data_IF_657053694094
#
_entry.id   IF_657053694094
#
_cell.length_a   1.000
_cell.length_b   1.000
_cell.length_c   1.000
_cell.angle_alpha   90.00
_cell.angle_beta   90.00
_cell.angle_gamma   90.00
#
_symmetry.space_group_name_H-M   'P 1'
#
loop_
_entity.id
_entity.type
_entity.pdbx_description
1 polymer ?
#
# COMPACT_ATOMS: atom_id res chain seq x y z
N UNK A 1 29.18 -15.59 -32.14
CA UNK A 1 28.53 -16.16 -30.35
C UNK A 1 29.15 -15.16 -29.70
N UNK A 2 29.50 -15.61 -28.95
CA UNK A 2 30.28 -14.32 -27.92
C UNK A 2 29.96 -13.05 -27.65
N UNK A 3 30.77 -12.35 -29.00
CA UNK A 3 30.96 -11.25 -29.62
C UNK A 3 29.44 -10.31 -29.84
N UNK A 4 28.74 -11.30 -30.32
CA UNK A 4 27.22 -11.07 -31.10
C UNK A 4 26.55 -11.07 -29.71
N UNK A 5 26.49 -11.85 -28.93
CA UNK A 5 25.79 -11.83 -27.47
C UNK A 5 25.85 -10.84 -26.43
N UNK A 6 27.03 -10.18 -26.43
CA UNK A 6 27.65 -9.52 -25.80
C UNK A 6 27.27 -7.98 -26.65
N UNK A 7 26.99 -7.77 -27.55
CA UNK A 7 26.33 -6.58 -28.14
C UNK A 7 25.44 -6.62 -28.54
N UNK A 8 24.01 -8.05 -28.64
CA UNK A 8 22.94 -8.23 -28.62
C UNK A 8 22.83 -7.48 -27.28
N UNK A 9 22.94 -8.31 -26.05
CA UNK A 9 22.36 -8.13 -25.00
C UNK A 9 22.84 -6.34 -24.27
N UNK A 10 23.84 -5.61 -24.69
CA UNK A 10 24.09 -4.49 -24.34
C UNK A 10 22.89 -3.38 -24.64
N UNK A 11 22.64 -3.85 -25.87
CA UNK A 11 21.62 -3.11 -26.94
C UNK A 11 19.83 -3.33 -26.60
N UNK A 12 19.87 -4.25 -25.85
CA UNK A 12 18.74 -5.04 -25.22
C UNK A 12 18.27 -4.40 -23.35
N UNK A 13 19.61 -3.81 -23.35
CA UNK A 13 19.60 -2.88 -22.51
C UNK A 13 19.90 -1.58 -22.28
N UNK A 14 19.29 -1.34 -23.39
CA UNK A 14 19.56 0.22 -24.23
C UNK A 14 21.02 1.02 -23.59
N UNK A 15 22.00 0.05 -23.12
CA UNK A 15 23.36 0.91 -22.91
C UNK A 15 24.24 1.11 -24.50
N UNK A 16 24.75 2.07 -24.54
CA UNK A 16 26.12 2.72 -25.69
C UNK A 16 26.99 1.91 -25.02
N UNK A 17 27.88 2.14 -26.45
CA UNK A 17 29.73 1.03 -25.86
C UNK A 17 30.26 1.83 -25.02
N UNK A 18 30.07 2.92 -25.09
CA UNK A 18 31.12 4.04 -23.84
C UNK A 18 30.09 3.51 -22.68
N UNK A 19 28.81 4.00 -22.46
CA UNK A 19 28.37 3.55 -21.00
C UNK A 19 28.42 2.09 -20.51
N UNK A 20 28.49 0.66 -21.27
CA UNK A 20 29.24 -0.33 -21.24
C UNK A 20 30.66 -0.28 -20.59
N UNK A 21 31.50 0.20 -21.72
CA UNK A 21 33.15 0.28 -20.63
C UNK A 21 32.93 1.36 -19.75
N UNK A 22 32.23 2.16 -19.45
CA UNK A 22 32.26 3.30 -18.26
C UNK A 22 31.65 2.43 -16.66
N UNK A 23 30.67 1.44 -17.12
CA UNK A 23 30.36 0.33 -16.07
C UNK A 23 31.09 -1.16 -16.11
N UNK A 24 32.05 -1.32 -16.64
CA UNK A 24 33.00 -2.01 -16.45
C UNK A 24 34.30 -1.72 -16.21
N UNK A 25 34.55 -0.23 -16.36
CA UNK A 25 35.52 0.25 -15.50
C UNK A 25 36.71 -0.07 -16.49
N UNK A 26 36.32 0.10 -18.18
CA UNK A 26 37.64 -0.19 -19.00
C UNK A 26 37.34 1.00 -20.06
N UNK A 27 38.70 0.93 -21.34
CA UNK A 27 38.31 1.41 -22.41
C UNK A 27 36.70 1.35 -23.53
N UNK A 28 36.50 2.41 -23.91
CA UNK A 28 35.70 2.17 -25.30
C UNK A 28 36.09 1.01 -26.07
N UNK A 29 36.94 1.54 -26.58
CA UNK A 29 37.82 0.27 -27.65
C UNK A 29 37.86 -1.15 -27.29
N UNK A 30 37.81 -0.78 -25.90
CA UNK A 30 38.00 -2.47 -25.67
C UNK A 30 36.88 -3.24 -25.43
N UNK A 31 35.72 -2.70 -25.91
CA UNK A 31 34.32 -3.13 -25.71
C UNK A 31 34.08 -3.07 -27.43
N UNK A 32 34.54 -1.96 -28.14
CA UNK A 32 34.38 -2.25 -29.16
C UNK A 32 34.88 -3.59 -29.95
N UNK A 33 36.52 -3.75 -29.29
CA UNK A 33 36.96 -5.42 -29.68
C UNK A 33 36.47 -6.82 -29.55
N UNK A 34 35.93 -6.62 -28.20
CA UNK A 34 35.06 -7.75 -28.03
C UNK A 34 34.07 -7.91 -28.90
N UNK A 35 33.07 -6.96 -29.59
CA UNK A 35 32.12 -6.94 -30.19
C UNK A 35 32.17 -7.14 -31.63
N UNK A 36 33.70 -6.93 -31.88
CA UNK A 36 33.75 -6.86 -33.15
C UNK A 36 34.37 -8.79 -33.03
N UNK A 37 35.16 -9.32 -32.11
CA UNK A 37 35.74 -10.68 -31.98
C UNK A 37 36.87 -10.48 -31.97
N UNK A 38 37.74 -8.76 -32.59
CA UNK A 38 38.88 -8.36 -31.92
C UNK A 38 39.92 -9.05 -31.23
N UNK A 39 39.13 -9.24 -29.80
CA UNK A 39 39.77 -9.59 -28.57
C UNK A 39 38.63 -10.26 -28.04
N UNK A 40 39.01 -11.23 -26.49
CA UNK A 40 38.11 -12.17 -26.23
C UNK A 40 38.44 -11.31 -24.38
N UNK A 41 37.14 -11.22 -23.80
CA UNK A 41 36.96 -11.13 -22.16
C UNK A 41 37.52 -11.89 -21.21
N UNK A 42 38.23 -11.65 -20.01
CA UNK A 42 38.63 -13.17 -19.57
C UNK A 42 37.75 -13.44 -18.21
N UNK A 43 38.06 -14.18 -17.73
CA UNK A 43 36.58 -14.96 -16.63
C UNK A 43 36.19 -13.63 -15.72
N UNK A 44 36.93 -13.02 -15.34
CA UNK A 44 36.42 -12.24 -14.30
C UNK A 44 35.79 -10.81 -15.10
N UNK A 45 36.35 -10.60 -15.89
CA UNK A 45 35.46 -9.80 -17.02
C UNK A 45 34.56 -10.54 -17.59
N UNK A 46 34.15 -11.56 -17.68
CA UNK A 46 32.61 -12.05 -18.23
C UNK A 46 31.93 -12.16 -17.57
N UNK A 47 32.28 -12.33 -15.75
CA UNK A 47 31.21 -12.37 -14.79
C UNK A 47 31.10 -10.65 -14.55
N UNK A 48 31.70 -9.66 -14.73
CA UNK A 48 31.25 -8.24 -14.76
C UNK A 48 30.37 -8.16 -15.52
N UNK A 49 30.51 -8.25 -17.05
CA UNK A 49 29.53 -8.40 -17.94
C UNK A 49 28.68 -8.88 -17.64
N UNK A 50 28.30 -10.43 -17.04
CA UNK A 50 27.33 -11.14 -16.70
C UNK A 50 26.05 -10.24 -15.74
N UNK A 51 26.89 -9.27 -14.71
CA UNK A 51 26.14 -8.63 -13.59
C UNK A 51 25.83 -7.28 -14.28
N UNK A 52 26.93 -6.58 -15.20
CA UNK A 52 26.27 -5.37 -15.84
C UNK A 52 25.19 -5.57 -16.77
N UNK A 53 25.03 -6.66 -17.81
CA UNK A 53 23.58 -6.78 -18.26
C UNK A 53 22.77 -7.96 -17.48
N UNK A 54 22.85 -8.29 -16.44
CA UNK A 54 21.69 -8.87 -15.05
C UNK A 54 21.47 -10.30 -16.11
N UNK A 55 22.23 -11.02 -16.81
CA UNK A 55 21.95 -12.66 -17.34
C UNK A 55 23.46 -13.06 -17.12
N UNK A 56 22.95 -14.55 -16.91
CA UNK A 56 23.71 -15.30 -16.44
C UNK A 56 25.15 -15.80 -17.28
N UNK A 57 26.20 -15.85 -17.34
CA UNK A 57 27.63 -15.78 -18.05
C UNK A 57 27.19 -17.34 -18.95
N UNK A 58 26.22 -18.20 -18.64
CA UNK A 58 25.90 -19.09 -19.23
C UNK A 58 25.24 -18.26 -20.74
N UNK A 59 24.58 -17.54 -20.85
CA UNK A 59 23.42 -16.58 -21.75
C UNK A 59 24.62 -16.33 -22.56
N UNK A 60 25.72 -15.36 -22.29
CA UNK A 60 26.70 -14.57 -22.91
C UNK A 60 27.49 -15.93 -23.96
N UNK A 61 27.98 -17.19 -23.46
CA UNK A 61 28.51 -17.95 -24.07
C UNK A 61 27.80 -18.94 -24.84
N UNK A 62 26.43 -18.36 -25.38
CA UNK A 62 25.76 -18.96 -26.37
C UNK A 62 24.59 -20.08 -25.40
N UNK A 63 24.35 -20.25 -24.01
CA UNK A 63 24.18 -21.15 -23.68
C UNK A 63 22.04 -20.79 -23.75
N UNK A 64 21.02 -21.26 -24.22
CA UNK A 64 20.05 -20.84 -24.62
C UNK A 64 19.45 -21.01 -23.36
N UNK A 65 19.02 -20.03 -22.44
CA UNK A 65 17.98 -19.82 -21.74
C UNK A 65 16.61 -19.72 -22.18
N UNK A 66 16.17 -21.44 -21.86
CA UNK A 66 14.88 -21.77 -22.34
C UNK A 66 13.99 -20.06 -21.63
N UNK A 67 13.27 -19.55 -22.76
CA UNK A 67 12.31 -18.37 -22.30
C UNK A 67 11.63 -19.04 -21.57
N UNK A 68 11.58 -18.52 -20.10
CA UNK A 68 10.25 -18.45 -18.88
C UNK A 68 9.11 -19.28 -19.86
N UNK A 69 8.69 -20.43 -19.37
CA UNK A 69 7.14 -20.33 -20.20
C UNK A 69 6.13 -20.01 -20.31
N UNK A 70 5.48 -19.98 -20.85
CA UNK A 70 4.63 -18.94 -21.66
C UNK A 70 3.51 -19.27 -20.37
N UNK A 71 3.26 -20.95 -20.01
CA UNK A 71 2.59 -21.47 -19.04
C UNK A 71 3.20 -20.72 -17.38
N UNK A 72 4.48 -20.33 -17.20
CA UNK A 72 4.90 -19.58 -15.79
C UNK A 72 4.42 -18.38 -15.48
N UNK A 73 4.65 -17.26 -16.66
CA UNK A 73 3.84 -15.76 -16.83
C UNK A 73 2.36 -15.46 -16.80
N UNK A 74 1.73 -16.86 -17.61
CA UNK A 74 0.03 -17.08 -17.28
C UNK A 74 -0.22 -16.88 -16.16
N UNK A 75 0.02 -17.52 -15.07
CA UNK A 75 0.19 -18.10 -13.80
C UNK A 75 0.36 -16.83 -12.81
N UNK A 76 1.62 -16.32 -13.00
CA UNK A 76 2.21 -15.17 -12.11
C UNK A 76 0.98 -13.95 -12.42
N UNK A 77 0.43 -13.79 -13.69
CA UNK A 77 -0.60 -12.99 -14.51
C UNK A 77 -1.84 -13.34 -13.54
N UNK A 78 -2.13 -14.68 -13.38
CA UNK A 78 -3.69 -14.76 -12.70
C UNK A 78 -3.61 -14.40 -11.20
N UNK A 79 -2.72 -15.09 -10.70
CA UNK A 79 -2.10 -14.46 -9.19
C UNK A 79 -2.45 -13.31 -8.56
N UNK A 80 -1.78 -12.38 -10.02
CA UNK A 80 -1.76 -10.66 -9.10
C UNK A 80 -3.33 -10.44 -9.78
N UNK A 81 -4.25 -10.51 -10.53
CA UNK A 81 -5.56 -10.63 -10.87
C UNK A 81 -6.39 -10.68 -9.57
N UNK A 82 -6.03 -11.63 -8.67
CA UNK A 82 -6.76 -12.30 -7.70
C UNK A 82 -6.04 -11.40 -6.51
N UNK A 83 -5.21 -11.28 -6.63
CA UNK A 83 -4.55 -10.71 -5.58
C UNK A 83 -4.91 -9.00 -5.30
N UNK A 84 -4.81 -8.38 -6.94
CA UNK A 84 -5.65 -6.80 -6.57
C UNK A 84 -7.01 -6.17 -6.62
N UNK A 85 -8.21 -8.05 -7.18
CA UNK A 85 -9.29 -8.28 -7.07
C UNK A 85 -9.85 -8.09 -5.71
N UNK A 86 -8.84 -8.76 -5.18
CA UNK A 86 -8.85 -9.53 -3.31
C UNK A 86 -8.77 -8.28 -2.15
N UNK A 87 -7.84 -7.06 -2.96
CA UNK A 87 -7.59 -5.86 -2.00
C UNK A 87 -8.26 -4.48 -2.27
N UNK A 88 -8.80 -4.53 -3.62
CA UNK A 88 -10.24 -4.13 -4.43
C UNK A 88 -11.38 -4.18 -3.45
N UNK A 89 -11.65 -5.53 -2.82
CA UNK A 89 -12.86 -5.88 -2.16
C UNK A 89 -12.61 -5.17 -0.78
N UNK A 90 -11.08 -5.13 -0.32
CA UNK A 90 -11.09 -5.12 1.51
C UNK A 90 -10.92 -3.47 1.30
N UNK A 91 -10.70 -2.83 0.43
CA UNK A 91 -10.70 -1.11 0.47
C UNK A 91 -12.26 -1.02 0.42
N UNK A 92 -13.23 -1.81 -0.43
CA UNK A 92 -14.66 -1.30 -0.43
C UNK A 92 -15.53 -1.61 0.91
N UNK A 93 -15.28 -3.07 1.06
CA UNK A 93 -15.65 -3.71 2.78
C UNK A 93 -15.11 -2.55 4.07
N UNK A 94 -13.84 -1.83 3.70
CA UNK A 94 -13.47 -1.09 4.89
C UNK A 94 -14.08 -0.06 4.53
N UNK A 95 -14.28 0.97 3.75
CA UNK A 95 -15.09 2.21 3.73
C UNK A 95 -16.23 1.96 3.79
N UNK A 96 -16.93 0.89 3.13
CA UNK A 96 -18.49 0.75 3.40
C UNK A 96 -18.09 0.54 5.32
N UNK A 97 -17.82 0.03 6.07
CA UNK A 97 -17.95 -0.46 7.07
C UNK A 97 -17.76 1.12 7.95
N UNK A 98 -16.82 1.68 7.55
CA UNK A 98 -16.63 2.91 8.19
C UNK A 98 -18.02 4.18 8.10
N UNK A 99 -18.18 3.90 6.52
CA UNK A 99 -19.39 4.81 6.65
C UNK A 99 -20.50 4.20 7.93
N UNK A 100 -20.84 2.58 8.04
CA UNK A 100 -22.04 2.62 8.39
C UNK A 100 -21.74 2.87 10.23
N UNK A 101 -20.51 2.84 10.48
CA UNK A 101 -20.22 3.33 12.05
C UNK A 101 -19.96 4.43 12.34
N UNK A 102 -19.70 5.60 11.24
CA UNK A 102 -20.53 7.18 11.49
C UNK A 102 -22.08 7.42 11.21
N UNK A 103 -22.44 6.57 10.66
CA UNK A 103 -24.19 6.65 10.79
C UNK A 103 -24.34 6.41 11.80
N UNK A 104 -24.29 4.97 12.33
CA UNK A 104 -24.77 4.53 13.86
C UNK A 104 -24.05 5.43 14.79
N UNK A 105 -22.60 5.92 14.79
CA UNK A 105 -22.47 7.20 15.91
C UNK A 105 -23.49 8.17 15.87
N UNK A 106 -24.08 9.02 14.87
CA UNK A 106 -24.59 9.96 14.61
C UNK A 106 -26.09 9.80 15.04
N UNK A 107 -27.03 8.20 15.14
CA UNK A 107 -28.00 7.62 15.34
C UNK A 107 -27.45 7.53 17.09
N UNK A 108 -26.39 6.59 17.72
CA UNK A 108 -26.79 7.11 19.06
C UNK A 108 -26.90 7.92 20.05
N UNK A 109 -25.78 8.82 19.15
CA UNK A 109 -26.03 10.46 19.74
C UNK A 109 -27.24 11.25 19.80
N UNK A 110 -28.37 10.80 18.56
CA UNK A 110 -29.26 11.67 18.41
C UNK A 110 -30.29 10.72 19.80
N UNK A 111 -30.01 9.21 19.81
CA UNK A 111 -31.02 8.93 21.40
C UNK A 111 -30.62 9.54 22.44
N UNK A 112 -29.14 9.08 22.40
CA UNK A 112 -29.23 9.90 24.11
C UNK A 112 -29.52 11.24 24.60
N UNK A 113 -29.53 12.18 23.44
CA UNK A 113 -29.45 13.53 23.44
C UNK A 113 -32.01 13.60 23.71
N UNK A 114 -32.25 12.50 22.88
CA UNK A 114 -33.60 12.48 22.95
C UNK A 114 -33.81 12.09 24.31
N UNK A 115 -33.27 11.16 24.81
CA UNK A 115 -33.57 10.73 26.15
C UNK A 115 -33.18 11.53 27.27
N UNK A 116 -32.10 12.16 27.21
CA UNK A 116 -31.65 13.58 28.59
C UNK A 116 -32.88 14.03 27.80
N UNK A 117 -33.46 14.79 26.86
CA UNK A 117 -34.31 15.77 26.56
C UNK A 117 -35.60 15.21 27.72
N UNK A 118 -36.19 13.95 27.13
CA UNK A 118 -37.25 13.54 27.76
C UNK A 118 -37.43 13.29 29.01
N UNK A 119 -36.33 12.52 29.39
CA UNK A 119 -36.15 12.17 31.25
C UNK A 119 -35.97 13.45 32.15
N UNK A 120 -36.02 14.69 31.37
CA UNK A 120 -35.67 15.82 31.58
C UNK A 120 -34.50 16.09 32.80
N UNK A 121 -33.85 17.56 33.94
CA UNK A 121 -33.12 17.20 34.53
C UNK A 121 -33.06 17.01 35.94
N UNK A 122 -32.77 15.56 36.02
CA UNK A 122 -32.67 14.88 37.78
C UNK A 122 -32.22 15.89 38.47
N UNK A 123 -31.56 17.32 38.04
CA UNK A 123 -31.25 17.76 39.55
C UNK A 123 -32.29 19.24 39.83
N UNK A 124 -33.36 19.11 39.52
CA UNK A 124 -34.65 19.66 40.23
C UNK A 124 -34.85 18.68 41.52
N UNK A 125 -35.30 17.35 41.55
CA UNK A 125 -35.44 16.41 42.13
C UNK A 125 -34.64 15.91 43.04
N UNK A 126 -33.57 15.95 43.08
CA UNK A 126 -32.81 14.79 43.95
C UNK A 126 -32.48 15.47 45.19
N UNK A 127 -32.35 13.88 45.70
CA UNK A 127 -32.03 13.89 47.82
C UNK A 127 -30.87 13.41 47.84
N UNK A 128 -30.56 14.59 48.28
CA UNK A 128 -28.39 14.58 48.89
C UNK A 128 -28.98 14.01 50.23
N UNK A 129 -29.70 13.57 50.91
CA UNK A 129 -29.84 13.01 52.47
C UNK A 129 -28.97 11.53 52.46
N UNK A 130 -29.22 10.54 50.91
CA UNK A 130 -29.22 9.23 51.11
C UNK A 130 -27.47 9.45 50.24
N UNK A 131 -26.69 9.03 51.02
CA UNK A 131 -25.12 9.37 50.41
C UNK A 131 -25.12 7.94 49.25
N UNK A 132 -25.87 7.19 48.90
CA UNK A 132 -25.64 6.23 47.59
C UNK A 132 -26.54 6.60 46.41
N UNK A 133 -27.90 7.60 46.32
CA UNK A 133 -28.25 8.12 45.36
C UNK A 133 -27.49 9.32 44.98
N UNK A 134 -26.91 10.19 46.33
CA UNK A 134 -26.07 11.16 45.80
C UNK A 134 -24.52 10.91 44.95
N UNK A 135 -23.96 9.84 45.46
CA UNK A 135 -23.05 9.42 44.77
C UNK A 135 -24.01 9.34 43.25
N UNK A 136 -24.33 8.31 42.99
CA UNK A 136 -24.92 7.64 41.57
C UNK A 136 -25.00 8.75 40.94
N UNK A 137 -25.77 9.59 41.31
CA UNK A 137 -26.04 10.80 40.64
C UNK A 137 -25.07 12.17 40.13
N UNK A 138 -24.19 11.78 40.79
CA UNK A 138 -22.62 12.78 40.71
C UNK A 138 -22.21 12.38 39.30
N UNK A 139 -22.07 11.11 39.63
CA UNK A 139 -21.81 10.13 38.40
C UNK A 139 -22.64 10.42 36.74
N UNK A 140 -23.96 10.84 36.97
CA UNK A 140 -24.45 10.63 35.76
C UNK A 140 -24.61 12.30 35.32
N UNK A 141 -24.22 13.34 36.64
CA UNK A 141 -23.98 14.76 36.06
C UNK A 141 -22.85 14.92 35.18
N UNK A 142 -21.23 14.60 35.86
CA UNK A 142 -20.28 14.23 35.24
C UNK A 142 -20.50 14.00 33.69
N UNK A 143 -21.21 12.55 33.74
CA UNK A 143 -21.53 11.95 32.36
C UNK A 143 -22.20 12.98 31.32
N UNK A 144 -23.09 13.45 31.94
CA UNK A 144 -24.33 14.38 31.43
C UNK A 144 -23.63 15.60 30.67
N UNK A 145 -22.57 16.34 31.68
CA UNK A 145 -21.46 17.24 31.12
C UNK A 145 -20.78 17.41 30.10
N UNK A 146 -20.20 15.67 30.17
CA UNK A 146 -19.08 15.42 29.40
C UNK A 146 -20.03 15.21 28.19
N UNK A 147 -21.14 14.74 28.31
CA UNK A 147 -21.67 13.69 26.79
C UNK A 147 -21.84 15.38 26.17
N UNK A 148 -22.52 16.05 26.67
CA UNK A 148 -23.12 17.60 25.71
C UNK A 148 -21.46 18.41 25.43
N UNK A 149 -20.51 18.36 26.45
CA UNK A 149 -19.36 19.03 25.52
C UNK A 149 -18.99 18.41 24.56
N UNK A 150 -18.90 16.98 24.52
CA UNK A 150 -17.89 16.19 23.62
C UNK A 150 -18.40 15.89 22.72
N UNK A 151 -20.34 15.58 22.54
CA UNK A 151 -21.38 15.14 21.52
C UNK A 151 -21.67 15.73 20.15
N UNK A 152 -21.69 17.12 20.38
CA UNK A 152 -21.50 18.13 19.22
C UNK A 152 -20.06 17.95 18.26
N UNK A 153 -19.15 17.64 18.83
CA UNK A 153 -18.04 17.73 17.74
C UNK A 153 -17.40 16.32 17.70
N UNK A 154 -17.82 15.08 18.43
CA UNK A 154 -18.10 13.53 17.84
C UNK A 154 -19.22 13.70 16.83
N UNK A 155 -20.68 14.46 16.72
CA UNK A 155 -21.45 13.99 15.80
C UNK A 155 -21.14 14.78 14.30
N UNK A 156 -20.72 16.03 14.54
CA UNK A 156 -19.98 16.77 13.37
C UNK A 156 -19.00 16.01 12.50
N UNK A 157 -17.56 15.26 13.32
CA UNK A 157 -17.01 14.36 12.95
C UNK A 157 -17.99 13.27 12.00
N UNK A 158 -18.55 12.22 12.95
CA UNK A 158 -19.03 11.11 12.33
C UNK A 158 -19.91 12.14 11.17
N UNK A 159 -20.96 13.11 11.01
CA UNK A 159 -21.58 13.64 9.87
C UNK A 159 -20.69 13.65 8.49
N UNK A 160 -19.19 14.50 9.20
CA UNK A 160 -18.18 14.73 8.06
C UNK A 160 -17.89 13.12 7.32
N UNK A 161 -17.71 12.17 7.89
CA UNK A 161 -17.43 11.02 8.01
C UNK A 161 -18.15 9.80 7.23
N UNK A 162 -19.46 10.24 7.49
CA UNK A 162 -20.30 9.61 6.43
C UNK A 162 -20.31 10.33 5.21
N UNK A 163 -20.34 11.85 5.05
CA UNK A 163 -20.47 11.96 3.66
C UNK A 163 -18.68 11.44 3.12
N UNK A 164 -18.10 11.65 3.68
CA UNK A 164 -16.64 11.30 2.59
C UNK A 164 -17.00 9.71 2.30
N UNK A 165 -17.16 9.13 3.24
CA UNK A 165 -17.12 7.57 2.85
C UNK A 165 -18.26 7.10 1.92
N UNK A 166 -19.72 8.08 1.56
CA UNK A 166 -20.75 8.04 1.01
C UNK A 166 -19.97 7.66 -0.59
N UNK A 167 -20.73 6.34 -1.07
CA UNK A 167 -20.08 6.22 -2.63
C UNK A 167 -20.95 6.96 -3.47
N UNK A 168 -20.26 7.63 -4.31
CA UNK A 168 -20.69 8.33 -5.02
C UNK A 168 -20.70 7.63 -6.29
N UNK A 169 -22.63 8.07 -6.64
CA UNK A 169 -22.90 7.32 -7.66
C UNK A 169 -22.52 7.25 -9.26
#
# INVERSE_FOLDING_TARGET
MLSENIRALRKAKGLTQQELAIKLNVARQTVSKWEKGLSVPDAEMLMSISEVLEVPVSTLLGETIDPPQVDDLKAISEKLEVINAQLAQIMVARRNMLHWLCISLCAVIIVIFAVLLVAGSPYLNWDYSDPETAVLGVGFHIFEWLFVRIAPFAFIGAMVGAILTRKKI
#
